data_IF_674472038423
#
_entry.id   IF_674472038423
#
_cell.length_a   1.000
_cell.length_b   1.000
_cell.length_c   1.000
_cell.angle_alpha   90.00
_cell.angle_beta   90.00
_cell.angle_gamma   90.00
#
_symmetry.space_group_name_H-M   'P 1'
#
loop_
_entity.id
_entity.type
_entity.pdbx_description
1 polymer ?
#
# COMPACT_ATOMS: atom_id res chain seq x y z
N UNK A 1 21.44 12.88 17.13
CA UNK A 1 21.04 13.98 15.68
C UNK A 1 19.76 13.08 15.35
N UNK A 2 18.13 13.58 15.55
CA UNK A 2 16.82 12.76 15.33
C UNK A 2 16.58 12.82 14.17
N UNK A 3 16.25 11.08 13.70
CA UNK A 3 15.52 10.77 12.32
C UNK A 3 14.25 10.75 12.73
N UNK A 4 13.79 11.17 12.04
CA UNK A 4 12.28 11.82 11.19
C UNK A 4 11.17 10.40 11.48
N UNK A 5 10.77 9.96 12.13
CA UNK A 5 10.53 8.47 12.08
C UNK A 5 9.07 8.29 10.97
N UNK A 6 8.38 9.27 10.35
CA UNK A 6 7.44 9.46 9.07
C UNK A 6 8.54 9.46 8.05
N UNK A 7 7.48 8.00 7.16
CA UNK A 7 7.59 8.03 6.06
C UNK A 7 7.37 8.82 5.05
N UNK A 8 7.78 9.90 4.15
CA UNK A 8 6.97 10.62 3.15
C UNK A 8 6.19 9.67 1.71
N UNK A 9 6.61 8.66 1.66
CA UNK A 9 6.23 7.62 0.92
C UNK A 9 7.71 6.55 0.96
N UNK A 10 6.81 5.51 0.57
CA UNK A 10 7.78 3.95 0.73
C UNK A 10 7.18 3.10 -0.33
N UNK A 11 8.24 2.51 -1.60
CA UNK A 11 7.46 1.38 -2.38
C UNK A 11 8.34 0.04 -2.24
N UNK A 12 7.49 -1.27 -2.57
CA UNK A 12 7.82 -2.06 -2.38
C UNK A 12 7.43 -3.11 -3.55
N UNK A 13 7.73 -4.32 -3.80
CA UNK A 13 7.32 -5.42 -4.51
C UNK A 13 7.10 -6.46 -3.95
N UNK A 14 6.16 -7.26 -4.25
CA UNK A 14 5.96 -8.71 -3.93
C UNK A 14 5.31 -9.38 -4.60
N UNK A 15 4.72 -11.10 -4.41
CA UNK A 15 4.29 -11.90 -5.55
C UNK A 15 3.04 -12.50 -4.59
N UNK A 16 2.03 -12.98 -4.87
CA UNK A 16 0.96 -13.51 -4.73
C UNK A 16 1.05 -14.79 -5.50
N UNK A 17 1.30 -15.79 -5.12
CA UNK A 17 1.02 -17.39 -5.49
C UNK A 17 0.12 -18.03 -4.57
N UNK A 18 -1.07 -18.64 -5.42
CA UNK A 18 -2.43 -19.52 -4.43
C UNK A 18 -3.21 -18.09 -4.30
N UNK A 19 -3.54 -16.68 -4.45
CA UNK A 19 -4.42 -16.18 -4.74
C UNK A 19 -4.86 -15.90 -6.78
N UNK A 20 -5.68 -16.46 -7.03
CA UNK A 20 -6.01 -16.20 -8.38
C UNK A 20 -6.42 -15.20 -8.88
N UNK A 21 -7.48 -14.63 -7.82
CA UNK A 21 -8.27 -13.49 -7.90
C UNK A 21 -7.14 -12.18 -7.37
N UNK A 22 -7.13 -11.48 -8.63
CA UNK A 22 -6.00 -10.33 -8.50
C UNK A 22 -6.72 -9.30 -7.58
N UNK A 23 -8.00 -9.10 -7.32
CA UNK A 23 -8.60 -8.11 -6.71
C UNK A 23 -8.68 -8.21 -4.94
N UNK A 24 -8.77 -9.78 -4.91
CA UNK A 24 -8.41 -10.38 -3.45
C UNK A 24 -7.03 -10.36 -3.01
N UNK A 25 -6.25 -10.50 -3.92
CA UNK A 25 -4.70 -10.38 -3.53
C UNK A 25 -4.38 -9.12 -3.43
N UNK A 26 -5.37 -7.96 -3.88
CA UNK A 26 -4.83 -6.86 -3.47
C UNK A 26 -5.06 -6.40 -2.28
N UNK A 27 -6.28 -6.94 -1.89
CA UNK A 27 -7.15 -6.33 -0.55
C UNK A 27 -6.65 -7.40 0.34
N UNK A 28 -6.30 -8.40 0.19
CA UNK A 28 -5.70 -9.29 1.07
C UNK A 28 -4.06 -8.50 1.90
N UNK A 29 -3.02 -8.43 1.24
CA UNK A 29 -1.86 -7.52 0.95
C UNK A 29 -2.31 -6.20 1.18
N UNK A 30 -3.51 -5.58 1.24
CA UNK A 30 -3.40 -4.05 1.50
C UNK A 30 -3.65 -4.41 3.14
N UNK A 31 -3.64 -5.00 3.94
CA UNK A 31 -4.09 -5.16 5.40
C UNK A 31 -2.93 -6.23 5.96
N UNK A 32 -2.78 -6.90 5.59
CA UNK A 32 -1.04 -7.69 5.98
C UNK A 32 -0.03 -6.44 5.20
N UNK A 33 0.38 -6.02 4.74
CA UNK A 33 1.34 -4.67 4.95
C UNK A 33 1.24 -3.49 5.95
N UNK A 34 -0.32 -3.47 6.08
CA UNK A 34 -0.62 -2.07 6.82
C UNK A 34 -0.64 -2.58 8.24
N UNK A 35 -0.78 -4.19 9.15
CA UNK A 35 -0.44 -4.76 10.12
C UNK A 35 1.10 -4.82 10.38
N UNK A 36 1.69 -4.87 9.65
CA UNK A 36 3.32 -5.27 9.63
C UNK A 36 3.54 -4.31 9.50
N UNK A 37 3.16 -3.37 9.45
CA UNK A 37 4.15 -2.03 9.15
C UNK A 37 3.92 -1.43 10.61
N UNK A 38 2.69 -0.72 10.82
CA UNK A 38 2.03 -0.01 11.69
C UNK A 38 1.76 -1.09 13.10
N UNK A 39 2.15 -1.93 13.20
CA UNK A 39 2.14 -2.73 14.08
C UNK A 39 2.17 -1.85 15.25
N UNK A 40 2.26 -1.82 16.59
CA UNK A 40 2.94 -1.56 17.41
C UNK A 40 3.32 -1.63 18.75
N UNK A 41 4.11 -2.41 19.20
CA UNK A 41 4.16 -3.31 20.81
C UNK A 41 3.30 -4.37 20.88
N UNK A 42 3.16 -5.09 19.89
CA UNK A 42 1.95 -6.64 19.67
C UNK A 42 0.77 -5.92 19.19
N UNK A 43 0.13 -4.70 19.59
CA UNK A 43 -1.03 -4.19 19.28
C UNK A 43 -1.25 -3.70 17.77
N UNK A 44 -2.34 -3.86 16.73
CA UNK A 44 -2.44 -4.24 15.40
C UNK A 44 -3.10 -2.76 15.30
N UNK A 45 -2.65 -1.84 14.30
CA UNK A 45 -3.41 -0.61 14.27
C UNK A 45 -4.68 -0.97 13.28
N UNK A 46 -5.52 0.25 13.58
CA UNK A 46 -7.14 0.73 13.24
C UNK A 46 -6.60 0.37 11.41
N UNK A 47 -7.67 -0.56 10.88
CA UNK A 47 -7.38 -0.65 9.02
C UNK A 47 -8.74 -0.67 8.71
N UNK A 48 -9.16 0.30 8.03
CA UNK A 48 -10.25 0.24 6.99
C UNK A 48 -9.83 0.85 5.56
N UNK A 49 -10.06 -0.71 4.80
CA UNK A 49 -9.86 -1.15 3.49
C UNK A 49 -11.39 -1.03 2.71
N UNK A 50 -10.79 -0.06 1.55
CA UNK A 50 -11.77 0.02 0.29
C UNK A 50 -11.78 -1.38 -0.76
N UNK A 51 -12.65 -1.60 -1.26
CA UNK A 51 -12.85 -3.00 -2.42
C UNK A 51 -11.97 -2.44 -3.61
N UNK A 52 -11.38 -3.44 -3.77
CA UNK A 52 -9.99 -3.27 -5.23
C UNK A 52 -11.03 -2.90 -6.58
N UNK A 53 -10.38 -1.61 -6.81
CA UNK A 53 -10.84 -0.70 -8.06
C UNK A 53 -9.72 -2.23 -9.30
N UNK A 54 -10.44 -2.00 -10.22
CA UNK A 54 -9.90 -2.25 -11.42
C UNK A 54 -9.15 -1.22 -12.13
N UNK A 55 -7.90 -0.90 -12.20
CA UNK A 55 -7.03 0.14 -13.25
C UNK A 55 -6.79 -0.70 -14.36
N UNK A 56 -5.82 0.51 -15.05
CA UNK A 56 -5.27 -0.03 -16.32
C UNK A 56 -3.71 0.69 -16.18
N UNK A 57 -3.00 0.22 -16.40
CA UNK A 57 -1.52 0.24 -16.76
C UNK A 57 -0.83 -0.08 -17.38
N UNK A 58 0.42 0.19 -17.47
CA UNK A 58 1.30 -0.29 -19.10
C UNK A 58 0.62 0.67 -20.07
N UNK A 59 0.31 1.91 -19.96
CA UNK A 59 0.15 3.03 -20.64
C UNK A 59 -1.53 2.17 -21.64
N UNK A 60 -2.24 1.95 -20.55
CA UNK A 60 -3.41 1.47 -20.74
C UNK A 60 -3.22 -0.01 -21.21
N UNK A 61 -2.30 -1.07 -21.42
CA UNK A 61 -2.62 -1.86 -22.06
C UNK A 61 -2.71 -3.11 -21.47
N UNK A 62 -2.76 -2.99 -19.61
CA UNK A 62 -3.02 -4.44 -18.87
C UNK A 62 -4.12 -3.95 -18.03
N UNK A 63 -4.39 -4.87 -17.44
CA UNK A 63 -5.66 -4.68 -16.39
C UNK A 63 -4.88 -4.90 -14.88
N UNK A 64 -4.78 -3.76 -14.01
CA UNK A 64 -4.16 -4.25 -12.57
C UNK A 64 -5.72 -3.69 -11.65
N UNK A 65 -5.26 -4.12 -10.56
CA UNK A 65 -6.53 -4.20 -9.18
C UNK A 65 -5.42 -3.24 -8.43
N UNK A 66 -5.76 -2.02 -7.62
CA UNK A 66 -5.77 -1.52 -7.05
C UNK A 66 -6.52 -1.86 -5.47
N UNK A 67 -5.99 -1.75 -4.62
CA UNK A 67 -7.06 -1.94 -3.14
C UNK A 67 -6.05 -0.80 -2.04
N UNK A 68 -6.75 -0.14 -1.26
CA UNK A 68 -6.45 1.27 -0.43
C UNK A 68 -6.89 0.70 0.38
N UNK A 69 -6.59 1.31 1.39
CA UNK A 69 -6.31 1.04 3.20
C UNK A 69 -5.95 2.32 3.65
N UNK A 70 -6.94 3.23 4.30
CA UNK A 70 -6.83 3.99 5.72
C UNK A 70 -6.29 3.37 6.58
N UNK A 71 -5.00 3.76 7.23
CA UNK A 71 -4.29 3.08 8.37
C UNK A 71 -4.57 4.29 9.69
N UNK A 72 -4.79 3.54 10.86
CA UNK A 72 -4.60 4.38 12.25
C UNK A 72 -3.89 3.72 13.26
N UNK A 73 -2.40 4.40 12.95
CA UNK A 73 -1.53 3.69 13.77
C UNK A 73 -1.68 3.90 15.48
N UNK A 74 -0.86 3.35 16.24
CA UNK A 74 -1.46 2.72 17.55
C UNK A 74 -0.36 3.86 17.87
N UNK A 75 -0.49 4.87 18.52
CA UNK A 75 0.62 5.77 19.34
C UNK A 75 1.29 4.90 20.03
N UNK A 76 2.91 5.12 19.73
CA UNK A 76 3.71 4.95 20.84
C UNK A 76 4.19 6.29 21.81
N UNK A 77 4.29 5.41 22.81
CA UNK A 77 4.67 6.67 23.86
C UNK A 77 6.09 6.93 23.70
N UNK A 78 6.87 8.19 23.13
CA UNK A 78 7.96 8.18 22.75
C UNK A 78 8.36 9.41 21.70
N UNK A 79 9.26 10.31 21.53
CA UNK A 79 8.96 11.64 21.18
C UNK A 79 9.37 11.68 19.55
N UNK A 80 8.86 10.26 18.99
CA UNK A 80 8.88 10.30 17.01
C UNK A 80 7.36 10.51 17.29
N UNK A 81 6.75 11.80 16.39
CA UNK A 81 5.42 11.91 16.21
C UNK A 81 5.39 11.01 15.19
N UNK A 82 4.37 10.06 15.79
CA UNK A 82 3.35 8.94 15.10
C UNK A 82 2.51 9.48 14.09
N UNK A 83 2.44 9.38 12.86
CA UNK A 83 1.84 9.80 11.55
C UNK A 83 0.01 9.64 12.59
N UNK A 84 -0.62 10.82 12.38
CA UNK A 84 -2.10 10.48 12.92
C UNK A 84 -3.03 9.70 12.39
N UNK A 85 -2.52 9.18 10.84
CA UNK A 85 -2.70 8.14 10.09
C UNK A 85 -1.71 8.04 8.62
N UNK A 86 -2.28 7.34 7.57
CA UNK A 86 -1.78 6.88 6.91
C UNK A 86 -2.65 6.05 5.73
N UNK A 87 -2.06 5.93 4.32
CA UNK A 87 -2.37 5.39 2.95
C UNK A 87 -2.15 4.21 2.75
N UNK A 88 -2.19 2.98 2.54
CA UNK A 88 -1.36 1.64 2.03
C UNK A 88 -2.68 1.52 0.93
N UNK A 89 -1.45 1.15 0.21
CA UNK A 89 -2.42 0.52 -1.80
C UNK A 89 -1.66 -0.32 -1.82
N UNK A 90 -2.31 -1.18 -2.31
CA UNK A 90 -1.61 -2.45 -3.05
C UNK A 90 -2.00 -2.59 -4.81
N UNK A 91 -0.88 -2.46 -5.55
CA UNK A 91 -2.00 -2.91 -6.98
C UNK A 91 -1.19 -4.14 -7.09
N UNK A 92 -2.01 -4.85 -7.40
CA UNK A 92 -1.85 -6.58 -8.06
C UNK A 92 -2.35 -6.20 -9.91
N UNK A 93 -0.73 -6.45 -10.20
CA UNK A 93 -0.68 -7.02 -11.49
C UNK A 93 -0.84 -8.40 -11.92
N UNK A 94 -1.79 -8.88 -12.59
CA UNK A 94 -1.71 -10.69 -13.24
C UNK A 94 -0.42 -10.86 -13.66
N UNK A 95 -0.29 -12.18 -13.33
CA UNK A 95 1.08 -13.17 -13.93
C UNK A 95 0.91 -14.19 -14.70
N UNK A 96 1.57 -14.49 -15.04
CA UNK A 96 0.94 -16.04 -16.40
C UNK A 96 1.03 -17.30 -15.45
N UNK A 97 1.14 -17.81 -14.27
CA UNK A 97 0.74 -18.53 -13.37
C UNK A 97 -0.32 -19.03 -12.18
N UNK A 98 -1.69 -18.50 -12.25
CA UNK A 98 -2.64 -18.28 -11.11
C UNK A 98 -1.96 -17.22 -10.14
N UNK A 99 -1.58 -15.96 -10.16
CA UNK A 99 -0.72 -15.14 -9.11
C UNK A 99 -0.37 -14.12 -9.43
N UNK A 100 -0.45 -13.05 -8.74
CA UNK A 100 0.22 -11.64 -9.03
C UNK A 100 1.29 -11.11 -8.36
N UNK A 101 1.69 -9.95 -9.56
CA UNK A 101 3.00 -9.31 -8.69
C UNK A 101 1.89 -8.15 -8.22
N UNK A 102 2.38 -7.83 -7.21
CA UNK A 102 2.19 -6.90 -6.21
C UNK A 102 2.66 -5.62 -5.96
N UNK A 103 2.74 -4.81 -6.16
CA UNK A 103 3.21 -3.06 -5.72
C UNK A 103 2.36 -2.72 -4.71
N UNK A 104 3.19 -2.70 -3.48
CA UNK A 104 3.10 -2.12 -2.55
C UNK A 104 3.79 -0.53 -2.24
N UNK A 105 2.75 0.63 -2.17
CA UNK A 105 2.77 2.01 -2.04
C UNK A 105 2.41 2.30 -0.55
N UNK A 106 3.06 3.22 0.40
CA UNK A 106 2.77 3.90 1.18
C UNK A 106 3.18 5.27 1.36
N UNK A 107 2.28 5.92 2.21
CA UNK A 107 2.28 7.25 2.90
C UNK A 107 1.56 7.66 3.79
N UNK A 108 2.91 8.12 4.94
CA UNK A 108 2.54 8.95 6.18
C UNK A 108 1.26 10.49 5.89
N UNK A 109 0.54 10.25 6.66
CA UNK A 109 -0.79 11.35 6.34
C UNK A 109 -0.32 11.93 7.73
N UNK A 110 -0.74 13.51 7.30
CA UNK A 110 -0.45 14.64 8.58
C UNK A 110 0.55 15.18 8.76
N UNK A 111 1.52 14.62 8.15
CA UNK A 111 3.07 15.02 8.23
C UNK A 111 4.03 15.71 7.04
N UNK A 112 4.56 16.80 7.04
CA UNK A 112 4.81 17.80 6.33
C UNK A 112 5.88 16.70 5.25
N UNK A 113 4.95 17.73 3.77
CA UNK A 113 5.32 17.04 2.58
C UNK A 113 5.06 15.58 2.30
N UNK A 114 4.13 14.71 2.65
CA UNK A 114 3.06 14.02 2.62
C UNK A 114 2.93 13.55 0.88
N UNK A 115 3.43 13.03 1.34
CA UNK A 115 2.46 12.33 -0.85
C UNK A 115 0.80 12.09 0.16
N UNK A 116 0.40 12.79 -1.37
CA UNK A 116 -1.21 12.58 -1.16
C UNK A 116 -1.87 11.48 -1.68
N UNK A 117 -2.93 10.88 -1.49
CA UNK A 117 -2.98 9.67 -1.74
C UNK A 117 -3.42 10.03 -3.20
N UNK A 118 -3.69 10.69 -4.01
CA UNK A 118 -4.25 11.00 -5.83
C UNK A 118 -2.26 11.00 -6.15
N UNK A 119 -1.64 11.21 -5.33
CA UNK A 119 -0.05 10.93 -6.48
C UNK A 119 -0.13 9.65 -6.11
N UNK A 120 -0.01 8.96 -5.11
CA UNK A 120 0.24 7.30 -5.34
C UNK A 120 -0.79 6.68 -5.90
N UNK A 121 -1.82 7.02 -6.27
CA UNK A 121 -2.78 6.56 -7.71
C UNK A 121 -2.30 5.95 -8.67
N UNK A 122 -1.45 7.94 -8.77
CA UNK A 122 -0.38 8.24 -10.37
C UNK A 122 1.13 7.43 -10.07
N UNK A 123 1.26 6.97 -9.19
CA UNK A 123 2.56 5.95 -9.37
C UNK A 123 2.30 4.84 -9.58
N UNK A 124 1.23 4.42 -8.81
CA UNK A 124 -0.19 2.78 -9.07
C UNK A 124 0.16 2.64 -10.39
N UNK A 125 -0.32 3.60 -11.24
CA UNK A 125 -0.98 3.94 -12.83
C UNK A 125 0.27 4.08 -13.53
N UNK A 126 1.81 4.24 -13.41
CA UNK A 126 2.57 4.30 -13.91
C UNK A 126 3.26 3.35 -14.29
N UNK A 127 2.85 2.11 -13.19
CA UNK A 127 3.97 1.07 -13.36
C UNK A 127 3.57 0.23 -14.90
N UNK A 128 4.82 0.03 -15.13
CA UNK A 128 5.23 -0.90 -16.68
C UNK A 128 5.16 -2.21 -16.89
N UNK A 129 5.01 -2.94 -17.53
CA UNK A 129 5.60 -4.50 -17.89
C UNK A 129 7.19 -3.69 -18.41
N UNK A 130 8.24 -5.08 -17.80
CA UNK A 130 9.10 -4.72 -18.80
C UNK A 130 9.00 -6.33 -19.60
N UNK A 131 8.92 -5.88 -21.12
CA UNK A 131 8.64 -6.27 -22.12
C UNK A 131 9.98 -7.47 -22.19
#
# INVERSE_FOLDING_TARGET
QGQNSASLASSGISSSNGQPDPAKAAEHAVVTWADGYYQANGVAPGVRVSPAKQITVDNGKSKAWLASAQVTPKRTSGSCANPPSAVEEVLAVPGNKNGSVLLVLRADQGVPNAVSPSQLDNIAASVRKSS
#
